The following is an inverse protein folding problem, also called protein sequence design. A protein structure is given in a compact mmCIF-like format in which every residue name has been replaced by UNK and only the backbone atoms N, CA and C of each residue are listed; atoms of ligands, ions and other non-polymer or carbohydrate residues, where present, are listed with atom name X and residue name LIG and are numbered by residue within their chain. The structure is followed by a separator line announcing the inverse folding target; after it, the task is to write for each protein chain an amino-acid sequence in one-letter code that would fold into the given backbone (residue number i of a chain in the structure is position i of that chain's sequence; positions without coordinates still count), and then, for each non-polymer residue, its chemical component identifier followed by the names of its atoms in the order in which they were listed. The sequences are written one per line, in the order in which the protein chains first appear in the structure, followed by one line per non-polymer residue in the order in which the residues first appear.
data_IF_143834367534
#
_entry.id   IF_143834367534
#
_cell.length_a   1.000
_cell.length_b   1.000
_cell.length_c   1.000
_cell.angle_alpha   90.00
_cell.angle_beta   90.00
_cell.angle_gamma   90.00
#
_symmetry.space_group_name_H-M   'P 1'
#
loop_
_entity.id
_entity.type
_entity.pdbx_description
1 polymer ?
#
# COMPACT_ATOMS: atom_id res chain seq x y z
N UNK A 1 -10.69 6.06 17.87
CA UNK A 1 -11.13 5.31 17.62
C UNK A 1 -10.63 4.38 17.82
N UNK A 2 -11.07 3.49 18.84
CA UNK A 2 -10.79 2.21 18.69
C UNK A 2 -11.83 1.23 17.93
N UNK A 3 -10.78 0.36 17.21
CA UNK A 3 -11.82 -1.02 16.22
C UNK A 3 -12.51 -1.73 18.09
N UNK A 4 -13.01 -2.00 17.82
CA UNK A 4 -13.80 -3.19 18.61
C UNK A 4 -12.95 -4.56 18.34
N UNK A 5 -12.81 -5.15 19.74
CA UNK A 5 -11.92 -6.55 19.38
C UNK A 5 -12.72 -7.36 18.71
N UNK A 6 -13.76 -7.58 18.48
CA UNK A 6 -14.14 -8.74 17.78
C UNK A 6 -14.05 -8.22 16.02
N UNK A 7 -13.97 -6.87 15.96
CA UNK A 7 -13.84 -6.30 14.36
C UNK A 7 -12.11 -6.47 14.18
N UNK A 8 -11.57 -6.68 14.83
CA UNK A 8 -9.77 -6.95 15.07
C UNK A 8 -9.89 -8.39 14.62
N UNK A 9 -10.58 -9.55 15.28
CA UNK A 9 -10.22 -10.81 15.35
C UNK A 9 -11.44 -11.13 13.63
N UNK A 10 -11.86 -10.66 13.82
CA UNK A 10 -12.51 -10.87 12.23
C UNK A 10 -11.63 -10.60 11.00
N UNK A 11 -10.92 -9.10 11.14
CA UNK A 11 -10.03 -9.14 10.39
C UNK A 11 -8.87 -9.86 10.06
N UNK A 12 -8.34 -10.19 11.16
CA UNK A 12 -7.25 -11.16 11.31
C UNK A 12 -7.64 -12.43 10.60
N UNK A 13 -8.62 -13.24 10.97
CA UNK A 13 -9.35 -14.66 10.45
C UNK A 13 -9.66 -14.31 9.17
N UNK A 14 -10.41 -13.17 8.24
CA UNK A 14 -10.61 -13.24 6.93
C UNK A 14 -9.69 -12.81 5.92
N UNK A 15 -8.66 -11.95 6.58
CA UNK A 15 -8.01 -11.37 5.21
C UNK A 15 -6.24 -11.46 5.94
N UNK A 16 -5.62 -11.92 6.98
CA UNK A 16 -4.54 -12.44 7.08
C UNK A 16 -3.96 -13.23 6.13
N UNK A 17 -4.99 -14.83 6.05
CA UNK A 17 -4.46 -15.50 5.06
C UNK A 17 -4.26 -14.88 3.35
N UNK A 18 -5.60 -14.04 2.98
CA UNK A 18 -4.91 -13.63 1.80
C UNK A 18 -3.83 -12.23 1.81
N UNK A 19 -3.51 -11.88 2.76
CA UNK A 19 -1.89 -11.16 3.06
C UNK A 19 -0.99 -11.94 3.14
N UNK A 20 -0.70 -12.66 3.63
CA UNK A 20 0.52 -12.91 3.72
C UNK A 20 0.57 -14.17 2.96
N UNK A 21 -0.48 -14.80 1.66
CA UNK A 21 0.02 -15.00 -0.21
C UNK A 21 0.54 -13.85 -0.65
N UNK A 22 0.01 -12.72 -0.23
CA UNK A 22 0.32 -11.75 -0.86
C UNK A 22 2.20 -10.94 -0.53
N UNK A 23 2.41 -11.71 0.49
CA UNK A 23 3.29 -11.16 1.41
C UNK A 23 4.91 -12.37 0.52
N UNK A 24 4.09 -13.70 0.68
CA UNK A 24 4.96 -14.25 0.00
C UNK A 24 5.19 -14.28 -1.61
N UNK A 25 4.08 -13.50 -2.31
CA UNK A 25 4.35 -13.03 -3.56
C UNK A 25 5.44 -12.00 -3.83
N UNK A 26 5.16 -11.00 -3.13
CA UNK A 26 5.73 -9.91 -3.04
C UNK A 26 7.45 -10.40 -2.54
N UNK A 27 7.76 -11.16 -2.14
CA UNK A 27 8.73 -11.84 -1.64
C UNK A 27 9.64 -12.64 -2.88
N UNK A 28 9.02 -13.04 -3.63
CA UNK A 28 9.13 -13.80 -4.73
C UNK A 28 9.69 -13.19 -5.84
N UNK A 29 8.62 -11.91 -5.69
CA UNK A 29 9.51 -11.14 -6.67
C UNK A 29 9.85 -10.09 -6.78
N UNK A 30 10.57 -9.87 -5.31
CA UNK A 30 11.83 -8.77 -4.63
C UNK A 30 12.63 -9.61 -3.85
N UNK A 31 13.43 -10.76 -4.88
CA UNK A 31 13.93 -11.54 -3.95
C UNK A 31 15.30 -11.08 -3.16
N UNK A 32 15.67 -9.57 -3.36
CA UNK A 32 16.33 -9.11 -2.88
C UNK A 32 16.15 -8.35 -1.65
N UNK A 33 14.83 -7.87 -1.46
CA UNK A 33 14.35 -7.08 -0.44
C UNK A 33 14.49 -8.03 0.99
N UNK A 34 14.45 -6.80 2.03
CA UNK A 34 14.76 -7.49 3.28
C UNK A 34 13.12 -7.96 3.26
N UNK A 35 12.84 -8.99 4.12
CA UNK A 35 11.46 -9.21 5.06
C UNK A 35 10.85 -8.46 5.35
N UNK A 36 11.62 -7.36 6.03
CA UNK A 36 11.12 -5.69 6.89
C UNK A 36 10.51 -5.07 6.09
N UNK A 37 11.28 -4.66 4.81
CA UNK A 37 10.76 -3.89 4.06
C UNK A 37 9.84 -4.24 2.78
N UNK A 38 9.42 -5.77 3.09
CA UNK A 38 7.93 -6.41 1.91
C UNK A 38 7.12 -5.99 3.13
N UNK A 39 7.03 -6.00 4.40
CA UNK A 39 6.04 -6.11 4.93
C UNK A 39 5.61 -4.53 5.43
N UNK A 40 6.55 -3.67 5.55
CA UNK A 40 6.75 -2.02 5.37
C UNK A 40 5.80 -1.32 4.49
N UNK A 41 6.58 -2.09 3.02
CA UNK A 41 6.04 -1.73 1.72
C UNK A 41 4.49 -2.24 1.66
N UNK A 42 3.79 -3.04 1.95
CA UNK A 42 2.61 -3.50 2.04
C UNK A 42 2.05 -2.88 2.81
N UNK A 43 2.25 -2.41 4.16
CA UNK A 43 1.72 -1.66 4.82
C UNK A 43 1.41 -0.48 4.21
N UNK A 44 2.03 0.10 3.61
CA UNK A 44 1.93 1.86 3.08
C UNK A 44 1.43 1.56 1.94
N UNK A 45 0.95 0.34 0.74
CA UNK A 45 0.04 0.17 -0.16
C UNK A 45 -1.38 -0.20 0.46
N UNK A 46 -1.32 -0.69 1.57
CA UNK A 46 -2.47 -1.08 2.17
C UNK A 46 -2.93 0.64 2.44
N UNK A 47 -2.24 0.94 3.04
CA UNK A 47 -2.84 2.52 3.69
C UNK A 47 -3.46 3.42 2.15
N UNK A 48 -2.37 3.51 1.33
CA UNK A 48 -3.05 4.31 0.26
C UNK A 48 -4.24 4.02 -0.65
N UNK A 49 -4.62 2.61 -0.44
CA UNK A 49 -5.32 2.03 -1.01
C UNK A 49 -6.83 2.00 -0.45
N UNK A 50 -7.16 2.17 0.69
CA UNK A 50 -7.55 2.03 1.52
C UNK A 50 -8.45 3.24 2.05
N UNK A 51 -7.46 4.42 1.73
CA UNK A 51 -8.06 6.12 2.00
C UNK A 51 -8.43 6.04 0.58
N UNK A 52 -7.69 5.67 -0.62
CA UNK A 52 -8.14 6.12 -1.87
C UNK A 52 -10.09 5.76 -1.74
N UNK A 53 -10.09 4.16 -1.63
CA UNK A 53 -11.27 3.96 -1.82
C UNK A 53 -12.21 4.69 -1.03
N UNK A 54 -11.84 4.74 0.10
CA UNK A 54 -13.14 5.52 0.79
C UNK A 54 -13.48 6.63 0.17
N UNK A 55 -12.91 7.20 -0.68
CA UNK A 55 -13.46 7.98 -1.21
C UNK A 55 -14.34 9.79 -0.61
N UNK A 56 -13.47 9.93 0.97
CA UNK A 56 -13.67 10.82 1.19
C UNK A 56 -13.82 12.13 0.84
N UNK A 57 -13.54 12.70 -0.31
CA UNK A 57 -13.70 14.10 -0.92
C UNK A 57 -12.92 14.79 -0.50
N UNK A 58 -11.21 14.08 0.36
CA UNK A 58 -10.79 15.18 0.78
C UNK A 58 -9.73 15.70 -0.41
N UNK A 59 -9.30 14.75 -1.21
CA UNK A 59 -8.59 15.34 -2.47
C UNK A 59 -9.23 16.48 -3.29
N UNK A 60 -10.34 15.71 -3.60
CA UNK A 60 -11.51 16.95 -3.70
C UNK A 60 -11.26 18.44 -3.71
N UNK A 61 -11.17 18.46 -2.60
CA UNK A 61 -11.44 20.03 -1.76
C UNK A 61 -9.80 20.61 -1.85
N UNK A 62 -9.13 19.43 -1.31
CA UNK A 62 -7.25 20.19 -1.51
C UNK A 62 -7.62 20.31 -2.64
N UNK A 63 -7.17 19.55 -4.07
CA UNK A 63 -6.95 20.44 -5.01
C UNK A 63 -7.98 21.27 -6.28
N UNK A 64 -8.61 21.51 -4.86
CA UNK A 64 -9.52 22.55 -5.60
C UNK A 64 -10.30 22.11 -6.75
N UNK A 65 -10.64 21.07 -7.24
CA UNK A 65 -11.56 20.14 -8.11
C UNK A 65 -10.42 19.38 -8.92
N UNK A 66 -9.63 20.12 -8.71
CA UNK A 66 -8.62 19.22 -9.85
C UNK A 66 -8.48 17.68 -9.71
N UNK A 67 -8.44 17.03 -8.53
CA UNK A 67 -8.21 15.49 -8.45
C UNK A 67 -9.83 15.37 -7.74
N UNK A 68 -10.25 13.75 -8.77
CA UNK A 68 -11.52 14.05 -7.89
C UNK A 68 -11.15 12.36 -7.21
N UNK A 69 -11.96 12.29 -6.10
CA UNK A 69 -12.07 10.73 -5.33
C UNK A 69 -12.86 9.74 -6.40
N UNK A 70 -13.85 10.38 -7.17
CA UNK A 70 -14.37 8.97 -8.19
C UNK A 70 -13.91 9.29 -9.37
N UNK A 71 -12.47 9.67 -9.47
CA UNK A 71 -12.40 9.45 -11.26
C UNK A 71 -11.36 8.03 -11.11
N UNK A 72 -12.15 6.71 -11.56
CA UNK A 72 -11.00 5.81 -11.18
C UNK A 72 -10.30 5.47 -11.88
N UNK A 73 -10.45 6.07 -13.44
CA UNK A 73 -9.48 6.23 -14.35
C UNK A 73 -8.02 6.86 -13.77
N UNK A 74 -8.16 8.04 -13.28
CA UNK A 74 -6.72 9.00 -13.27
C UNK A 74 -6.53 7.70 -11.97
N UNK A 75 -7.42 7.37 -11.18
CA UNK A 75 -6.76 6.42 -9.96
C UNK A 75 -5.90 5.19 -10.64
N UNK A 76 -6.59 4.40 -11.80
CA UNK A 76 -5.79 3.58 -12.36
C UNK A 76 -4.56 3.86 -12.86
N UNK A 77 -4.26 4.91 -13.41
CA UNK A 77 -3.08 5.37 -14.08
C UNK A 77 -2.43 5.27 -13.63
N UNK A 78 -2.24 5.97 -12.43
CA UNK A 78 -0.89 6.43 -11.57
C UNK A 78 -0.60 5.54 -9.92
N UNK A 79 -1.76 4.82 -9.68
CA UNK A 79 -1.78 4.32 -8.66
C UNK A 79 -0.81 2.99 -8.40
N UNK A 80 -0.52 2.12 -9.91
CA UNK A 80 0.56 0.97 -9.94
C UNK A 80 1.46 1.57 -10.06
N UNK A 81 2.00 2.54 -10.78
CA UNK A 81 3.21 3.25 -10.91
C UNK A 81 4.07 3.83 -10.16
N UNK A 82 2.87 4.38 -9.00
CA UNK A 82 3.24 4.96 -8.14
C UNK A 82 3.99 3.91 -6.71
N UNK A 83 2.98 2.89 -6.48
CA UNK A 83 3.25 1.76 -6.02
C UNK A 83 4.23 0.63 -6.39
N UNK A 84 4.43 0.00 -7.35
CA UNK A 84 5.80 -0.35 -8.48
C UNK A 84 7.26 0.56 -8.15
N UNK A 85 7.04 1.70 -7.88
CA UNK A 85 8.35 2.84 -7.82
C UNK A 85 8.72 2.62 -6.43
N UNK A 86 8.23 2.69 -5.66
CA UNK A 86 7.97 3.10 -4.22
C UNK A 86 8.69 1.70 -3.79
N UNK A 87 7.68 0.39 -4.35
CA UNK A 87 8.62 -0.81 -4.16
C UNK A 87 9.80 -0.94 -4.45
N UNK A 88 10.07 -0.80 -5.71
CA UNK A 88 11.50 -0.90 -6.54
C UNK A 88 12.40 0.23 -5.15
N UNK A 89 12.05 0.88 -4.97
CA UNK A 89 13.14 2.08 -4.25
C UNK A 89 13.17 1.49 -2.99
N UNK A 90 12.24 1.38 -2.31
CA UNK A 90 12.63 0.74 -0.79
C UNK A 90 12.95 -0.34 -0.93
N UNK A 91 12.76 -1.64 -1.39
CA UNK A 91 13.42 -3.01 -1.98
C UNK A 91 14.47 -2.86 -2.42
N UNK A 92 15.64 -1.86 -2.86
CA UNK A 92 16.39 -1.85 -3.62
C UNK A 92 17.61 -2.17 -2.52
N UNK A 93 18.60 -2.70 -3.49
CA UNK A 93 19.89 -3.79 -2.20
C UNK A 93 20.12 -2.71 -1.60
N UNK A 94 20.39 -3.15 -0.42
CA UNK A 94 21.35 -2.18 0.92
C UNK A 94 22.34 -1.66 -0.05
N UNK A 95 23.32 -1.89 -0.54
CA UNK A 95 24.53 -1.88 -0.52
C UNK A 95 24.16 -0.43 -1.48
N UNK A 96 23.65 -0.29 -2.31
CA UNK A 96 22.81 0.96 -2.97
C UNK A 96 22.74 2.12 -2.30
N UNK A 97 21.96 1.72 -1.37
CA UNK A 97 21.23 3.13 -0.69
C UNK A 97 22.06 3.55 0.20
N UNK A 98 23.23 3.48 0.91
CA UNK A 98 24.01 3.41 1.65
C UNK A 98 24.20 4.08 1.70
N UNK A 99 24.23 4.93 1.08
CA UNK A 99 25.44 5.82 0.90
C UNK A 99 24.90 7.03 1.78
N UNK A 100 24.24 7.33 2.37
CA UNK A 100 23.36 8.42 3.20
C UNK A 100 24.84 8.92 3.83
#
# INVERSE_FOLDING_TARGET
ANTPEWGAELMDAQFDPVVLRLIELLRKALPKASPEDIFWGYHFVTGALMLTLARTGRIDRLSGGLCRSDDYDAVKARMARFMAAGFRALCARKGQGRTR
#
